data_IF_723409261631
#
_entry.id   IF_723409261631
#
_cell.length_a   1.000
_cell.length_b   1.000
_cell.length_c   1.000
_cell.angle_alpha   90.00
_cell.angle_beta   90.00
_cell.angle_gamma   90.00
#
_symmetry.space_group_name_H-M   'P 1'
#
loop_
_entity.id
_entity.type
_entity.pdbx_description
1 polymer ?
#
# COMPACT_ATOMS: atom_id res chain seq x y z
N UNK A 1 -8.80 -9.19 -7.25
CA UNK A 1 -7.63 -8.12 -6.54
C UNK A 1 -6.97 -7.55 -7.34
N UNK A 2 -6.76 -6.39 -7.21
CA UNK A 2 -5.86 -5.64 -8.22
C UNK A 2 -4.09 -5.91 -7.90
N UNK A 3 -3.69 -6.24 -8.54
CA UNK A 3 -2.29 -6.87 -8.27
C UNK A 3 -1.26 -5.27 -8.47
N UNK A 4 -2.29 -4.20 -9.12
CA UNK A 4 -1.06 -3.03 -9.32
C UNK A 4 -0.94 -2.11 -7.96
N UNK A 5 0.06 -2.27 -8.06
CA UNK A 5 0.67 -0.89 -7.12
C UNK A 5 -0.32 -0.03 -7.12
N UNK A 6 -0.08 0.83 -8.10
CA UNK A 6 -1.46 2.23 -8.01
C UNK A 6 -2.79 1.72 -7.89
N UNK A 7 -3.41 0.70 -7.87
CA UNK A 7 -4.74 0.68 -7.72
C UNK A 7 -5.00 0.59 -6.14
N UNK A 8 -3.72 -0.36 -5.69
CA UNK A 8 -3.67 -0.52 -3.81
C UNK A 8 -3.33 0.74 -3.23
N UNK A 9 -2.54 2.24 -4.02
CA UNK A 9 -2.31 3.18 -3.49
C UNK A 9 -3.29 3.97 -3.65
N UNK A 10 -4.34 3.85 -4.16
CA UNK A 10 -5.36 5.00 -4.16
C UNK A 10 -6.84 4.27 -3.61
N UNK A 11 -6.69 2.90 -3.36
CA UNK A 11 -7.79 2.35 -2.60
C UNK A 11 -7.18 2.79 -1.13
N UNK A 12 -5.93 2.43 -0.60
CA UNK A 12 -5.23 3.35 0.70
C UNK A 12 -5.37 4.65 1.04
N UNK A 13 -5.69 5.38 0.15
CA UNK A 13 -5.93 7.35 0.12
C UNK A 13 -7.68 6.89 0.26
N UNK A 14 -8.24 6.15 -0.61
CA UNK A 14 -9.94 6.21 -0.25
C UNK A 14 -10.10 5.80 0.86
N UNK A 15 -9.45 4.64 1.48
CA UNK A 15 -9.95 4.27 2.75
C UNK A 15 -9.26 5.15 4.41
N UNK A 16 -8.54 6.10 3.66
CA UNK A 16 -8.05 7.11 4.70
C UNK A 16 -6.58 7.38 4.88
N UNK A 17 -6.06 6.48 4.20
CA UNK A 17 -3.92 6.41 4.71
C UNK A 17 -3.41 7.26 4.13
N UNK A 18 -2.77 7.93 5.10
CA UNK A 18 -2.16 9.12 4.88
C UNK A 18 -0.55 8.81 4.52
N UNK A 19 0.34 8.91 3.50
CA UNK A 19 1.49 8.67 2.77
C UNK A 19 2.39 9.69 3.96
N UNK A 20 3.02 8.58 4.93
CA UNK A 20 3.80 9.29 6.04
C UNK A 20 5.34 8.83 5.86
N UNK A 21 5.83 8.05 4.78
CA UNK A 21 7.37 8.04 4.72
C UNK A 21 7.44 7.25 3.32
N UNK A 22 8.29 7.76 2.59
CA UNK A 22 9.04 7.07 1.91
C UNK A 22 10.22 6.79 1.94
N UNK A 23 10.44 5.34 1.68
CA UNK A 23 12.14 4.72 1.81
C UNK A 23 12.42 3.93 0.29
N UNK A 24 13.16 4.44 -0.46
CA UNK A 24 13.69 3.93 -1.89
C UNK A 24 12.06 3.69 -2.31
N UNK A 25 12.09 1.93 -2.87
CA UNK A 25 10.86 1.75 -3.39
C UNK A 25 9.67 1.03 -1.94
N UNK A 26 9.54 1.50 -1.11
CA UNK A 26 9.12 1.66 0.05
C UNK A 26 8.27 2.55 0.57
N UNK A 27 6.66 2.47 -0.05
CA UNK A 27 5.87 3.42 0.22
C UNK A 27 5.35 3.04 1.93
N UNK A 28 5.00 3.97 3.21
CA UNK A 28 4.97 3.93 4.44
C UNK A 28 3.54 4.72 4.13
N UNK A 29 2.02 3.85 4.93
CA UNK A 29 0.94 4.42 4.53
C UNK A 29 0.50 4.70 6.46
N UNK A 30 0.01 5.20 6.99
CA UNK A 30 -0.57 5.32 8.17
C UNK A 30 -2.13 5.83 7.91
N UNK A 31 -2.88 5.13 8.90
CA UNK A 31 -3.91 5.62 9.15
C UNK A 31 -4.23 4.70 10.91
N UNK A 32 -4.58 5.93 11.69
CA UNK A 32 -4.51 6.26 12.97
C UNK A 32 -2.85 5.32 13.65
N UNK A 33 -3.53 3.93 14.37
CA UNK A 33 -2.52 3.17 14.76
C UNK A 33 -1.91 1.84 13.60
N UNK A 34 -3.05 1.77 12.87
CA UNK A 34 -2.53 0.91 11.06
C UNK A 34 -1.51 1.52 10.58
N UNK A 35 -0.15 1.14 10.35
CA UNK A 35 0.76 1.24 9.34
C UNK A 35 0.86 0.47 8.51
N UNK A 36 0.75 0.60 7.11
CA UNK A 36 1.15 -0.20 5.82
C UNK A 36 2.07 0.03 4.68
N UNK A 37 3.06 -0.53 4.53
CA UNK A 37 4.25 -0.62 3.59
C UNK A 37 3.35 -1.11 2.53
N UNK A 38 3.92 -0.39 1.11
CA UNK A 38 3.52 -0.81 -0.07
C UNK A 38 4.94 -0.58 -0.92
N UNK A 39 5.30 -1.80 -1.34
CA UNK A 39 6.35 -1.63 -2.48
C UNK A 39 6.40 -0.76 -3.71
N UNK A 40 6.36 0.18 -3.91
CA UNK A 40 6.07 0.93 -5.21
C UNK A 40 7.76 1.27 -5.92
N UNK A 41 8.02 1.38 -7.00
CA UNK A 41 7.18 1.18 -8.31
C UNK A 41 7.26 -0.43 -8.67
N UNK A 42 6.53 -1.33 -8.16
CA UNK A 42 6.12 -2.91 -8.15
C UNK A 42 4.98 -2.72 -9.42
N UNK A 43 4.84 -3.49 -10.54
CA UNK A 43 3.74 -3.73 -11.30
C UNK A 43 2.87 -4.74 -10.91
N UNK A 44 3.50 -5.62 -10.83
CA UNK A 44 2.45 -6.93 -9.75
C UNK A 44 3.15 -7.02 -8.44
N UNK A 45 2.01 -7.03 -7.30
CA UNK A 45 2.49 -7.21 -5.87
C UNK A 45 1.90 -8.73 -5.55
N UNK A 46 2.78 -9.69 -5.23
CA UNK A 46 2.62 -10.83 -4.66
C UNK A 46 0.79 -10.95 -4.39
N UNK A 47 0.08 -11.97 -4.57
CA UNK A 47 -0.98 -11.73 -3.96
C UNK A 47 -1.24 -12.23 -2.49
N UNK A 48 -0.55 -12.31 -1.55
CA UNK A 48 -0.05 -12.55 -0.30
C UNK A 48 0.21 -10.95 0.76
N UNK A 49 0.70 -10.29 -0.10
CA UNK A 49 1.68 -8.72 -0.37
C UNK A 49 -0.03 -8.03 -0.20
N UNK A 50 -0.90 -8.12 -0.82
CA UNK A 50 -1.94 -7.82 -1.42
C UNK A 50 -3.37 -8.18 -0.12
N UNK A 51 -3.26 -9.22 -0.23
CA UNK A 51 -3.89 -9.78 1.07
C UNK A 51 -4.23 -8.93 2.58
N UNK A 52 -2.12 -8.82 2.51
CA UNK A 52 -2.11 -8.58 4.01
C UNK A 52 -1.96 -6.96 4.43
N UNK A 53 -2.24 -6.58 2.77
CA UNK A 53 -2.47 -5.04 2.83
C UNK A 53 -3.97 -4.72 3.53
N UNK A 54 -5.42 -6.00 2.64
CA UNK A 54 -6.15 -5.45 2.08
C UNK A 54 -7.01 -6.38 3.74
N UNK A 55 -6.24 -6.70 5.02
CA UNK A 55 -6.77 -7.00 6.03
C UNK A 55 -6.75 -6.13 7.47
#
# INVERSE_FOLDING_TARGET
>A
METNSRGIIKRLEKDGFELVKVTGSHHKFRKGDKVVTVPHPKKDLPLGTVRNIYK
#
